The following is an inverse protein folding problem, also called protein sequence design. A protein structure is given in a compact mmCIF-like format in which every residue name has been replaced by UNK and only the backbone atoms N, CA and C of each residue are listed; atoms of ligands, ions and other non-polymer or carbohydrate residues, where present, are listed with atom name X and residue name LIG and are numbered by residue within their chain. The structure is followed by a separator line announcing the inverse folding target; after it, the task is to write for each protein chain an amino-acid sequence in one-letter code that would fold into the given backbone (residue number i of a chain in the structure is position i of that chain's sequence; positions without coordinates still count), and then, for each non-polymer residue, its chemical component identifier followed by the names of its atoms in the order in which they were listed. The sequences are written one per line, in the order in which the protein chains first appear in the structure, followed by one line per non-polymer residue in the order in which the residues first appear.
data_IF_958432455965
#
_entry.id   IF_958432455965
#
_cell.length_a   1.000
_cell.length_b   1.000
_cell.length_c   1.000
_cell.angle_alpha   90.00
_cell.angle_beta   90.00
_cell.angle_gamma   90.00
#
_symmetry.space_group_name_H-M   'P 1'
#
loop_
_entity.id
_entity.type
_entity.pdbx_description
1 polymer ?
#
# COMPACT_ATOMS: atom_id res chain seq x y z
N UNK A 1 13.66 -23.09 -10.23
CA UNK A 1 12.70 -22.42 -9.19
C UNK A 1 12.23 -23.27 -8.08
N UNK A 2 12.45 -23.08 -6.63
CA UNK A 2 12.42 -24.25 -5.89
C UNK A 2 11.29 -25.20 -5.94
N UNK A 3 11.94 -26.37 -5.72
CA UNK A 3 10.62 -27.77 -5.62
C UNK A 3 9.96 -27.33 -4.52
N UNK A 4 8.84 -28.46 -5.02
CA UNK A 4 7.22 -28.37 -3.54
C UNK A 4 7.69 -28.88 -2.66
N UNK A 5 9.00 -29.57 -2.40
CA UNK A 5 9.18 -29.90 -1.30
C UNK A 5 9.96 -29.27 -0.18
N UNK A 6 10.87 -27.96 -1.12
CA UNK A 6 11.50 -27.44 0.01
C UNK A 6 10.15 -26.29 0.15
N UNK A 7 9.67 -25.88 -1.07
CA UNK A 7 8.17 -25.22 0.09
C UNK A 7 7.60 -25.80 0.97
N UNK A 8 7.04 -26.52 0.84
CA UNK A 8 6.56 -27.32 2.04
C UNK A 8 7.63 -27.46 4.01
N UNK A 9 8.63 -27.38 3.61
CA UNK A 9 9.78 -27.93 4.46
C UNK A 9 10.00 -25.81 4.92
N UNK A 10 9.70 -25.27 4.37
CA UNK A 10 9.93 -23.96 4.42
C UNK A 10 8.28 -23.48 5.15
N UNK A 11 7.45 -23.84 4.74
CA UNK A 11 5.82 -23.39 5.22
C UNK A 11 6.23 -24.47 6.37
N UNK A 12 6.53 -25.19 6.92
CA UNK A 12 6.54 -26.00 8.15
C UNK A 12 7.56 -25.04 9.18
N UNK A 13 8.93 -24.70 8.52
CA UNK A 13 9.60 -23.66 9.39
C UNK A 13 8.77 -22.61 10.06
N UNK A 14 7.77 -22.02 9.11
CA UNK A 14 7.32 -20.40 9.40
C UNK A 14 5.85 -20.90 10.33
N UNK A 15 5.62 -22.18 10.09
CA UNK A 15 4.14 -22.00 11.41
C UNK A 15 4.43 -22.41 12.49
N UNK A 16 5.97 -23.55 12.37
CA UNK A 16 6.07 -23.33 13.76
C UNK A 16 6.59 -22.58 14.57
N UNK A 17 7.68 -21.40 13.72
CA UNK A 17 7.94 -20.32 14.60
C UNK A 17 7.08 -19.42 14.67
N UNK A 18 5.32 -19.18 13.91
CA UNK A 18 4.68 -18.46 14.13
C UNK A 18 4.02 -19.61 15.47
N UNK A 19 3.91 -20.68 15.66
CA UNK A 19 3.38 -21.15 16.84
C UNK A 19 4.07 -21.08 18.25
N UNK A 20 5.24 -21.25 17.94
CA UNK A 20 6.42 -20.24 18.79
C UNK A 20 6.24 -18.95 19.63
N UNK A 21 5.32 -17.99 19.29
CA UNK A 21 5.10 -16.41 20.16
C UNK A 21 5.81 -15.86 19.26
N UNK A 22 7.10 -16.20 18.74
CA UNK A 22 8.38 -15.58 18.42
C UNK A 22 7.45 -14.96 16.82
N UNK A 23 7.83 -13.42 17.09
CA UNK A 23 7.25 -12.23 15.69
C UNK A 23 7.96 -12.58 14.99
N UNK A 24 7.74 -13.47 13.19
CA UNK A 24 7.92 -14.00 12.62
C UNK A 24 9.19 -12.40 12.00
N UNK A 25 10.44 -12.65 11.76
CA UNK A 25 11.13 -11.21 11.11
C UNK A 25 10.98 -10.78 9.72
N UNK A 26 10.32 -11.77 9.06
CA UNK A 26 9.65 -11.49 7.89
C UNK A 26 8.01 -11.71 8.03
N UNK A 27 7.22 -10.00 7.33
CA UNK A 27 5.84 -10.19 6.74
C UNK A 27 5.50 -11.20 6.03
N UNK A 28 4.36 -12.13 6.48
CA UNK A 28 3.67 -12.86 5.44
C UNK A 28 3.03 -12.23 4.42
N UNK A 29 2.94 -12.62 2.82
CA UNK A 29 2.35 -11.59 2.14
C UNK A 29 1.08 -11.35 2.55
N UNK A 30 0.18 -11.81 2.93
CA UNK A 30 -1.43 -11.66 3.34
C UNK A 30 -0.96 -10.46 4.42
N UNK A 31 -0.03 -10.37 5.62
CA UNK A 31 0.09 -9.25 6.06
C UNK A 31 0.87 -8.02 5.52
N UNK A 32 1.12 -8.43 4.54
CA UNK A 32 2.08 -7.42 3.10
C UNK A 32 1.02 -6.51 2.66
N UNK A 33 0.21 -7.56 2.45
CA UNK A 33 -0.90 -7.01 1.40
C UNK A 33 -2.39 -5.98 2.39
N UNK A 34 -2.68 -6.71 3.57
CA UNK A 34 -3.10 -6.20 4.79
C UNK A 34 -2.60 -4.63 4.94
N UNK A 35 -0.83 -4.45 5.05
CA UNK A 35 -0.26 -2.84 5.39
C UNK A 35 -0.81 -2.32 3.60
N UNK A 36 -0.84 -2.44 2.57
CA UNK A 36 -0.96 -1.50 1.71
C UNK A 36 -2.15 -0.62 1.88
N UNK A 37 -1.95 0.44 1.08
CA UNK A 37 -2.82 1.75 1.38
C UNK A 37 -4.01 1.22 0.30
N UNK A 38 -5.10 1.14 0.07
CA UNK A 38 -5.53 0.91 -0.51
C UNK A 38 -6.05 2.05 -2.25
N UNK A 39 -5.22 3.62 -1.18
CA UNK A 39 -5.40 4.48 -2.23
C UNK A 39 -3.86 4.34 -2.53
N UNK A 40 -3.59 4.68 -4.36
CA UNK A 40 -2.24 5.05 -4.70
C UNK A 40 -2.16 6.25 -4.73
N UNK A 41 -0.99 6.81 -4.25
CA UNK A 41 0.05 8.26 -4.25
C UNK A 41 -0.41 9.12 -5.72
N UNK A 42 -0.81 8.60 -6.72
CA UNK A 42 -1.47 9.18 -7.77
C UNK A 42 -3.01 10.16 -7.82
N UNK A 43 -3.93 8.93 -7.12
CA UNK A 43 -5.22 8.91 -6.71
C UNK A 43 -5.37 10.16 -5.74
N UNK A 44 -4.25 10.46 -5.09
CA UNK A 44 -4.13 11.22 -3.67
C UNK A 44 -3.76 12.77 -4.71
N UNK A 45 -2.73 12.44 -5.72
CA UNK A 45 -2.45 13.94 -5.80
C UNK A 45 -3.62 14.46 -7.11
N UNK A 46 -4.53 13.43 -7.41
CA UNK A 46 -5.49 14.03 -8.54
C UNK A 46 -6.63 14.54 -7.37
N UNK A 47 -6.93 14.45 -5.93
CA UNK A 47 -7.77 14.90 -5.17
C UNK A 47 -7.20 16.11 -5.21
N UNK A 48 -5.81 16.12 -4.51
CA UNK A 48 -5.27 17.94 -3.95
C UNK A 48 -5.45 18.71 -5.14
N UNK A 49 -4.66 18.54 -6.97
CA UNK A 49 -5.35 19.19 -7.80
C UNK A 49 -6.40 19.61 -7.87
N UNK A 50 -7.43 18.92 -8.16
CA UNK A 50 -8.88 19.21 -8.08
C UNK A 50 -9.27 19.93 -6.93
N UNK A 51 -8.76 19.92 -5.76
CA UNK A 51 -9.05 21.09 -4.29
C UNK A 51 -8.36 21.94 -4.57
N UNK A 52 -7.16 22.27 -5.22
CA UNK A 52 -6.13 23.23 -5.07
C UNK A 52 -6.31 24.26 -6.55
N UNK A 53 -6.67 23.06 -7.62
CA UNK A 53 -6.77 23.83 -9.13
C UNK A 53 -8.00 24.66 -8.87
N UNK A 54 -9.50 24.06 -7.92
CA UNK A 54 -10.64 25.14 -8.12
C UNK A 54 -10.44 26.10 -7.77
N UNK A 55 -9.49 26.29 -6.75
CA UNK A 55 -9.82 27.46 -6.03
C UNK A 55 -8.53 28.38 -6.64
N UNK A 56 -7.46 27.85 -7.53
CA UNK A 56 -6.86 28.82 -8.19
C UNK A 56 -7.80 29.00 -9.74
N UNK A 57 -8.55 28.45 -10.55
CA UNK A 57 -9.47 28.48 -11.70
C UNK A 57 -10.45 29.49 -10.76
N UNK A 58 -10.68 29.81 -9.56
CA UNK A 58 -11.88 30.39 -9.38
C UNK A 58 -11.01 32.15 -8.83
N UNK A 59 -9.62 32.38 -8.75
CA UNK A 59 -8.67 33.18 -8.84
C UNK A 59 -8.92 33.68 -9.65
N UNK A 60 -8.28 33.03 -10.85
CA UNK A 60 -7.96 33.10 -12.35
C UNK A 60 -9.08 33.68 -12.69
N UNK A 61 -10.76 33.60 -12.61
CA UNK A 61 -11.58 33.93 -13.17
C UNK A 61 -12.17 35.40 -12.66
N UNK A 62 -11.87 35.72 -10.71
CA UNK A 62 -11.83 36.79 -10.63
C UNK A 62 -11.00 38.00 -10.91
N UNK A 63 -10.15 37.48 -11.76
CA UNK A 63 -8.44 38.86 -11.64
C UNK A 63 -8.72 38.45 -13.23
N UNK A 64 -9.01 37.98 -14.20
CA UNK A 64 -9.16 37.56 -15.80
C UNK A 64 -10.36 37.87 -16.28
N UNK A 65 -11.65 36.88 -15.85
CA UNK A 65 -12.67 36.64 -16.64
C UNK A 65 -13.89 36.81 -16.04
N UNK A 66 -13.95 38.00 -15.35
CA UNK A 66 -15.17 38.78 -14.33
C UNK A 66 -14.89 40.17 -14.60
#
# INVERSE_FOLDING_TARGET
MPTEFEMRQRNAKFANTAKSGKKPTHPSRAEQLAKRSPLNVWALGVVVFVVIGGVIFQIVRLLFLD
#
